data_IF_052914447343
#
_entry.id   IF_052914447343
#
_cell.length_a   1.000
_cell.length_b   1.000
_cell.length_c   1.000
_cell.angle_alpha   90.00
_cell.angle_beta   90.00
_cell.angle_gamma   90.00
#
_symmetry.space_group_name_H-M   'P 1'
#
loop_
_entity.id
_entity.type
_entity.pdbx_description
1 polymer ?
#
# COMPACT_ATOMS: atom_id res chain seq x y z
N UNK A 1 10.94 -0.99 -14.93
CA UNK A 1 11.49 -0.61 -13.50
C UNK A 1 13.19 -0.57 -13.36
N UNK A 2 13.95 -1.87 -14.03
CA UNK A 2 15.24 -1.53 -14.23
C UNK A 2 16.23 -0.13 -14.29
N UNK A 3 15.76 0.37 -15.51
CA UNK A 3 15.98 1.23 -16.31
C UNK A 3 16.11 2.76 -15.59
N UNK A 4 14.85 3.01 -14.33
CA UNK A 4 14.25 3.57 -13.48
C UNK A 4 15.55 3.87 -12.42
N UNK A 5 15.81 2.58 -11.92
CA UNK A 5 16.41 2.35 -10.94
C UNK A 5 17.93 3.14 -11.31
N UNK A 6 18.08 2.21 -12.87
CA UNK A 6 19.91 2.71 -12.92
C UNK A 6 19.90 4.05 -12.98
N UNK A 7 18.86 4.79 -13.64
CA UNK A 7 18.51 6.69 -13.79
C UNK A 7 18.77 6.99 -12.09
N UNK A 8 18.26 6.32 -11.30
CA UNK A 8 17.84 6.93 -10.08
C UNK A 8 19.63 6.45 -8.91
N UNK A 9 20.08 5.27 -9.07
CA UNK A 9 21.28 5.17 -8.33
C UNK A 9 22.70 4.84 -9.33
N UNK A 10 22.64 4.96 -10.57
CA UNK A 10 23.71 4.76 -11.48
C UNK A 10 24.56 6.11 -11.05
N UNK A 11 25.93 6.24 -11.22
CA UNK A 11 26.52 7.35 -11.59
C UNK A 11 26.38 7.87 -13.27
N UNK A 12 25.93 8.74 -13.58
CA UNK A 12 26.36 9.24 -15.28
C UNK A 12 27.69 9.63 -15.37
N UNK A 13 27.39 9.59 -17.08
CA UNK A 13 28.74 9.76 -17.71
C UNK A 13 28.52 10.98 -17.89
N UNK A 14 30.19 12.01 -17.57
CA UNK A 14 30.32 13.11 -17.56
C UNK A 14 30.60 13.77 -19.10
N UNK A 15 30.49 14.70 -19.84
CA UNK A 15 30.97 14.82 -20.82
C UNK A 15 32.04 15.34 -21.13
N UNK A 16 33.37 16.08 -22.18
CA UNK A 16 34.22 16.28 -22.16
C UNK A 16 34.61 17.99 -21.48
N UNK A 17 34.95 17.95 -20.18
CA UNK A 17 35.70 18.98 -19.60
C UNK A 17 34.77 18.84 -18.35
N UNK A 18 33.52 18.13 -18.41
CA UNK A 18 33.01 17.94 -16.77
C UNK A 18 33.78 17.39 -15.59
N UNK A 19 33.60 17.62 -14.79
CA UNK A 19 34.04 16.64 -13.33
C UNK A 19 32.49 16.51 -12.78
N UNK A 20 32.07 14.76 -13.19
CA UNK A 20 31.16 14.25 -12.00
C UNK A 20 32.07 13.79 -10.86
N UNK A 21 31.13 14.16 -9.86
CA UNK A 21 31.47 13.33 -8.68
C UNK A 21 30.30 12.61 -8.11
N UNK A 22 30.21 11.32 -7.81
CA UNK A 22 29.36 10.22 -7.44
C UNK A 22 29.95 9.63 -5.81
N UNK A 23 28.52 9.56 -5.38
CA UNK A 23 28.43 8.96 -3.88
C UNK A 23 28.29 7.45 -3.95
N UNK A 24 28.69 6.64 -3.68
CA UNK A 24 28.19 5.19 -3.09
C UNK A 24 27.10 5.31 -2.24
N UNK A 25 25.84 4.72 -2.53
CA UNK A 25 24.96 4.64 -2.00
C UNK A 25 25.00 3.88 -0.60
N UNK A 26 24.41 4.29 1.05
CA UNK A 26 24.83 2.99 2.00
C UNK A 26 24.34 1.63 1.92
N UNK A 27 24.82 1.32 2.64
CA UNK A 27 24.34 -0.61 2.81
C UNK A 27 22.89 -0.92 3.19
N UNK A 28 22.91 0.03 3.91
CA UNK A 28 21.17 0.26 4.30
C UNK A 28 20.12 0.39 3.42
N UNK A 29 20.30 1.27 1.85
CA UNK A 29 19.65 1.82 0.95
C UNK A 29 19.66 0.73 -0.02
N UNK A 30 20.70 -0.52 -0.14
CA UNK A 30 20.89 -1.47 -1.05
C UNK A 30 19.66 -2.45 -1.66
N UNK A 31 18.07 -2.54 -0.11
CA UNK A 31 16.89 -3.39 -0.46
C UNK A 31 15.88 -2.28 -0.87
N UNK A 32 15.98 -1.08 -0.35
CA UNK A 32 14.93 0.01 -0.07
C UNK A 32 15.06 0.53 -1.52
N UNK A 33 13.48 0.82 -2.04
CA UNK A 33 13.29 1.37 -3.03
C UNK A 33 14.42 3.73 -2.61
N UNK A 34 15.47 3.63 -4.15
CA UNK A 34 15.62 4.66 -3.94
C UNK A 34 14.55 5.93 -4.31
N UNK A 35 15.72 6.47 -3.03
CA UNK A 35 15.49 7.84 -2.63
C UNK A 35 13.97 8.71 -3.26
N UNK A 36 14.92 8.96 -4.88
CA UNK A 36 14.33 9.72 -5.69
C UNK A 36 13.28 9.20 -6.48
N UNK A 37 12.64 7.79 -6.47
CA UNK A 37 11.76 6.79 -7.08
C UNK A 37 10.41 6.91 -5.14
N UNK A 38 11.06 7.38 -4.38
CA UNK A 38 9.86 7.54 -3.16
C UNK A 38 8.66 8.75 -3.97
N UNK A 39 7.56 8.07 -3.41
CA UNK A 39 6.56 9.02 -3.16
C UNK A 39 6.35 10.15 -2.15
N UNK A 40 6.66 10.85 -2.38
CA UNK A 40 6.87 12.49 -1.19
C UNK A 40 5.86 12.11 -0.22
N UNK A 41 5.13 10.77 0.38
CA UNK A 41 4.30 10.69 1.24
C UNK A 41 3.65 9.39 0.93
N UNK A 42 3.44 8.85 1.70
CA UNK A 42 2.40 7.75 2.19
C UNK A 42 0.79 8.15 1.67
N UNK A 43 0.72 8.26 0.07
CA UNK A 43 -0.86 8.47 -0.10
C UNK A 43 -2.02 7.86 0.31
N UNK A 44 -2.47 7.59 1.21
CA UNK A 44 -3.47 7.27 2.06
C UNK A 44 -4.67 7.12 0.77
N UNK A 45 -4.97 8.63 -0.14
CA UNK A 45 -5.97 8.66 -0.96
C UNK A 45 -6.34 7.87 -1.94
N UNK A 46 -5.04 7.92 -2.54
CA UNK A 46 -4.99 6.37 -4.24
C UNK A 46 -5.15 5.26 -3.39
N UNK A 47 -6.38 5.07 -3.12
CA UNK A 47 -7.77 4.28 -2.95
C UNK A 47 -7.74 3.34 -4.15
N UNK A 48 -7.18 3.66 -5.02
CA UNK A 48 -7.20 2.97 -6.46
C UNK A 48 -6.24 1.63 -6.88
N UNK A 49 -5.09 1.46 -5.88
CA UNK A 49 -4.11 0.43 -6.02
C UNK A 49 -4.50 -0.17 -4.44
N UNK A 50 -5.83 -1.08 -4.47
CA UNK A 50 -5.60 -2.18 -3.76
C UNK A 50 -4.84 -3.42 -3.51
N UNK A 51 -3.63 -3.37 -2.66
CA UNK A 51 -2.24 -3.96 -2.65
C UNK A 51 -2.61 -5.10 -1.79
N UNK A 52 -1.92 -6.33 -2.82
CA UNK A 52 -2.34 -7.76 -2.73
C UNK A 52 -2.67 -8.38 -1.98
N UNK A 53 -2.46 -7.73 -0.74
CA UNK A 53 -2.75 -8.46 0.90
C UNK A 53 -4.47 -7.72 1.08
N UNK A 54 -5.10 -6.54 0.49
CA UNK A 54 -5.58 -6.43 1.08
C UNK A 54 -7.12 -7.22 0.04
N UNK A 55 -6.79 -6.68 -1.17
CA UNK A 55 -7.28 -8.02 -2.37
C UNK A 55 -7.37 -9.27 -1.74
N UNK A 56 -6.49 -9.78 -1.47
CA UNK A 56 -6.75 -11.44 -0.63
C UNK A 56 -7.50 -11.73 0.66
N UNK A 57 -7.42 -10.19 1.45
CA UNK A 57 -8.19 -10.27 2.93
C UNK A 57 -9.68 -10.62 2.16
N UNK A 58 -9.96 -9.76 1.59
CA UNK A 58 -11.90 -9.43 1.05
C UNK A 58 -12.29 -10.75 0.87
N UNK A 59 -10.71 -11.55 -0.10
CA UNK A 59 -11.92 -13.03 -0.41
C UNK A 59 -11.70 -13.34 0.65
N UNK A 60 -11.48 -13.56 1.54
CA UNK A 60 -10.96 -14.47 2.70
C UNK A 60 -12.12 -14.35 3.75
N UNK A 61 -13.04 -12.95 3.29
CA UNK A 61 -14.11 -12.50 3.97
C UNK A 61 -15.86 -12.85 3.52
N UNK A 62 -15.61 -13.68 2.70
CA UNK A 62 -16.69 -14.99 1.92
C UNK A 62 -17.25 -15.65 2.60
N UNK A 63 -16.28 -16.78 3.76
CA UNK A 63 -16.41 -17.27 4.36
C UNK A 63 -16.90 -17.91 5.97
N UNK A 64 -17.43 -16.33 6.79
CA UNK A 64 -17.48 -16.77 7.55
C UNK A 64 -19.15 -16.38 7.89
N UNK A 65 -19.04 -17.84 8.39
CA UNK A 65 -20.57 -18.34 8.84
C UNK A 65 -20.70 -18.21 10.37
N UNK A 66 -21.42 -17.32 10.99
CA UNK A 66 -21.82 -17.27 12.51
C UNK A 66 -22.06 -15.90 12.99
N UNK A 67 -22.54 -16.34 14.52
CA UNK A 67 -22.90 -15.21 15.23
C UNK A 67 -21.66 -13.70 14.93
N UNK A 68 -22.16 -12.70 14.45
CA UNK A 68 -21.37 -11.66 13.98
C UNK A 68 -20.63 -11.41 13.06
N UNK A 69 -20.92 -12.20 11.95
CA UNK A 69 -21.08 -12.24 10.43
C UNK A 69 -22.18 -11.48 9.86
N UNK A 70 -21.35 -10.82 8.71
CA UNK A 70 -22.73 -10.88 7.27
C UNK A 70 -22.66 -11.05 6.31
N UNK A 71 -22.88 -12.60 6.87
CA UNK A 71 -23.08 -13.60 5.30
C UNK A 71 -24.41 -13.94 5.55
N UNK A 72 -25.54 -14.11 3.90
CA UNK A 72 -26.25 -14.65 3.60
C UNK A 72 -26.60 -15.72 4.16
N UNK A 73 -25.90 -16.62 4.69
CA UNK A 73 -26.05 -18.40 5.05
C UNK A 73 -25.51 -18.72 6.62
N UNK A 74 -26.24 -18.65 7.02
CA UNK A 74 -26.30 -18.95 8.80
C UNK A 74 -27.32 -18.62 9.71
N UNK A 75 -27.17 -18.33 10.95
CA UNK A 75 -27.97 -18.29 11.90
C UNK A 75 -27.39 -16.29 12.86
N UNK A 76 -28.43 -15.31 13.11
CA UNK A 76 -27.81 -14.20 12.99
C UNK A 76 -27.06 -13.31 12.11
N UNK A 77 -26.95 -13.69 11.02
CA UNK A 77 -26.03 -13.33 9.89
C UNK A 77 -26.64 -11.87 9.78
N UNK A 78 -27.60 -11.28 9.68
CA UNK A 78 -28.44 -9.95 9.67
C UNK A 78 -27.60 -8.85 10.72
N UNK A 79 -28.03 -9.42 12.06
CA UNK A 79 -27.23 -9.09 13.14
C UNK A 79 -25.90 -8.13 13.20
N UNK A 80 -25.04 -9.31 12.30
CA UNK A 80 -23.66 -8.94 12.33
C UNK A 80 -23.55 -7.98 11.31
N UNK A 81 -24.43 -7.98 10.02
CA UNK A 81 -24.23 -6.83 9.28
C UNK A 81 -24.62 -5.72 9.55
N UNK A 82 -25.56 -5.78 10.31
CA UNK A 82 -26.27 -4.52 10.96
C UNK A 82 -24.76 -3.58 11.92
N UNK A 83 -24.16 -4.74 12.81
CA UNK A 83 -22.90 -4.50 13.51
C UNK A 83 -21.84 -3.81 12.70
N UNK A 84 -21.70 -4.32 11.10
CA UNK A 84 -20.45 -3.72 10.63
C UNK A 84 -21.15 -2.44 9.72
N UNK A 85 -22.37 -2.40 9.50
CA UNK A 85 -22.91 -0.79 9.21
C UNK A 85 -22.53 0.30 10.34
N UNK A 86 -22.86 -0.23 11.41
CA UNK A 86 -22.38 0.72 12.66
C UNK A 86 -21.29 1.20 13.12
N UNK A 87 -19.94 0.22 12.61
CA UNK A 87 -18.73 0.25 13.28
C UNK A 87 -18.08 1.28 11.91
N UNK A 88 -18.49 1.03 10.55
CA UNK A 88 -18.45 2.31 9.37
C UNK A 88 -18.99 3.29 9.48
N UNK A 89 -19.68 3.31 10.21
CA UNK A 89 -20.54 5.02 10.20
C UNK A 89 -19.72 5.54 11.66
N UNK A 90 -19.47 5.06 12.49
CA UNK A 90 -18.44 5.49 13.60
C UNK A 90 -16.88 5.59 13.39
N UNK A 91 -16.04 5.02 12.51
CA UNK A 91 -15.34 5.57 11.45
C UNK A 91 -15.05 6.01 10.77
N UNK A 92 -16.23 6.73 9.93
CA UNK A 92 -16.38 7.83 8.85
C UNK A 92 -16.76 9.07 9.71
N UNK A 93 -17.27 8.62 10.75
CA UNK A 93 -17.23 10.13 11.82
C UNK A 93 -16.04 10.33 12.38
N UNK A 94 -15.40 9.53 12.78
CA UNK A 94 -14.00 9.66 13.81
C UNK A 94 -12.82 10.43 12.91
N UNK A 95 -13.03 10.31 11.13
CA UNK A 95 -12.12 10.69 10.21
C UNK A 95 -12.33 11.87 9.83
N UNK A 96 -13.45 12.93 10.60
CA UNK A 96 -13.70 13.97 10.03
C UNK A 96 -13.75 14.69 11.53
#
# INVERSE_FOLDING_TARGET
MGRAIEAATGCPRGRPGDIVVCRRGNASERYRIPEALRPNGFDYFQEDVDGVSRERHRLMEGGESGNGSCSPSGASGSTGCLTKKFRAWEQQKAGH
#
